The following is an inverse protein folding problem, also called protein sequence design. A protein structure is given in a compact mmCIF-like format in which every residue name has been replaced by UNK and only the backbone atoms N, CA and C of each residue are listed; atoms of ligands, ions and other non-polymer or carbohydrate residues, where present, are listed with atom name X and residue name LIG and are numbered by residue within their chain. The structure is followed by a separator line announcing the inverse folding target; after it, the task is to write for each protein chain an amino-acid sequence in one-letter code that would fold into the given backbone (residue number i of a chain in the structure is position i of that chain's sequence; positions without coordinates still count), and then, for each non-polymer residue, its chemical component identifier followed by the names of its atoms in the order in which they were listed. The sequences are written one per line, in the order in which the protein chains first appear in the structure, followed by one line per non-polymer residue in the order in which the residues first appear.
data_IF_890919214502
#
_entry.id   IF_890919214502
#
_cell.length_a   1.000
_cell.length_b   1.000
_cell.length_c   1.000
_cell.angle_alpha   90.00
_cell.angle_beta   90.00
_cell.angle_gamma   90.00
#
_symmetry.space_group_name_H-M   'P 1'
#
loop_
_entity.id
_entity.type
_entity.pdbx_description
1 polymer ?
#
# COMPACT_ATOMS: atom_id res chain seq x y z
N UNK A 1 37.99 13.36 18.35
CA UNK A 1 37.98 12.58 16.93
C UNK A 1 38.48 12.96 16.37
N UNK A 2 39.59 12.42 15.18
CA UNK A 2 40.26 12.87 14.15
C UNK A 2 40.02 11.26 13.52
N UNK A 3 39.83 11.94 12.08
CA UNK A 3 39.97 11.22 10.72
C UNK A 3 40.96 11.05 9.80
N UNK A 4 42.11 10.02 9.31
CA UNK A 4 42.99 9.98 9.22
C UNK A 4 43.11 9.09 7.94
N UNK A 5 43.37 9.99 6.34
CA UNK A 5 43.47 9.60 5.11
C UNK A 5 41.70 8.82 4.60
N UNK A 6 40.31 8.82 6.03
CA UNK A 6 39.31 8.20 5.24
C UNK A 6 38.37 10.06 5.95
N UNK A 7 37.28 9.26 5.22
CA UNK A 7 36.10 10.19 5.71
C UNK A 7 34.95 9.69 6.62
N UNK A 8 33.53 10.08 6.52
CA UNK A 8 32.37 9.50 7.23
C UNK A 8 31.87 8.48 7.25
N UNK A 9 32.64 7.19 6.17
CA UNK A 9 31.83 6.34 5.75
C UNK A 9 32.56 5.39 6.80
N UNK A 10 34.04 5.50 7.67
CA UNK A 10 34.39 4.94 8.71
C UNK A 10 34.12 5.45 9.85
N UNK A 11 33.15 6.47 10.31
CA UNK A 11 33.25 7.06 11.11
C UNK A 11 31.87 5.96 12.04
N UNK A 12 32.05 5.02 12.63
CA UNK A 12 30.84 4.05 13.30
C UNK A 12 30.16 4.59 14.38
N UNK A 13 30.92 6.15 15.13
CA UNK A 13 30.13 6.33 15.89
C UNK A 13 28.78 7.07 15.72
N UNK A 14 28.41 7.68 14.39
CA UNK A 14 27.54 7.90 13.63
C UNK A 14 26.13 7.27 13.61
N UNK A 15 26.92 5.38 13.92
CA UNK A 15 25.43 4.61 14.06
C UNK A 15 24.63 4.90 15.51
N UNK A 16 25.91 4.92 16.82
CA UNK A 16 24.91 5.43 17.82
C UNK A 16 23.80 6.45 17.52
N UNK A 17 23.74 7.19 16.94
CA UNK A 17 22.96 8.78 16.76
C UNK A 17 21.78 7.66 16.28
N UNK A 18 21.23 6.59 15.47
CA UNK A 18 20.05 6.34 14.86
C UNK A 18 19.41 5.30 15.76
N UNK A 19 20.48 4.65 16.58
CA UNK A 19 19.85 4.11 18.45
C UNK A 19 19.53 5.15 19.19
N UNK A 20 19.73 6.55 19.11
CA UNK A 20 19.73 7.32 20.13
C UNK A 20 18.26 8.13 19.75
N UNK A 21 17.81 7.78 18.38
CA UNK A 21 16.32 8.38 18.09
C UNK A 21 15.80 7.23 17.95
N UNK A 22 15.99 5.95 17.98
CA UNK A 22 15.19 4.84 17.57
C UNK A 22 14.34 5.04 16.41
N UNK A 23 15.31 4.90 15.50
CA UNK A 23 15.05 5.02 14.26
C UNK A 23 14.59 4.35 13.78
N UNK A 24 13.13 3.94 12.83
CA UNK A 24 12.25 3.03 12.49
C UNK A 24 12.48 2.36 11.85
N UNK A 25 13.62 1.88 11.06
CA UNK A 25 14.60 0.67 10.33
C UNK A 25 15.46 -0.19 11.34
N UNK A 26 15.62 0.58 12.57
CA UNK A 26 16.52 -0.63 13.14
C UNK A 26 15.95 -1.93 13.76
N UNK A 27 16.61 -3.18 13.54
CA UNK A 27 16.00 -4.35 13.42
C UNK A 27 17.57 -5.47 14.26
N UNK A 28 16.76 -6.40 14.13
CA UNK A 28 17.42 -7.40 14.91
C UNK A 28 18.60 -8.33 14.08
N UNK A 29 19.90 -7.94 14.23
CA UNK A 29 20.71 -9.18 13.23
C UNK A 29 21.56 -10.11 13.80
N UNK A 30 21.29 -11.58 12.98
CA UNK A 30 21.90 -12.63 13.53
C UNK A 30 23.00 -13.00 12.71
N UNK A 31 24.50 -13.01 13.63
CA UNK A 31 25.82 -13.32 13.34
C UNK A 31 25.86 -14.94 13.60
N UNK A 32 26.61 -15.52 12.95
CA UNK A 32 26.93 -17.02 13.51
C UNK A 32 28.67 -16.86 13.58
N UNK A 33 29.67 -17.58 14.48
CA UNK A 33 30.76 -17.62 14.61
C UNK A 33 31.38 -18.65 15.39
N UNK A 34 32.62 -19.13 14.79
CA UNK A 34 33.15 -20.46 15.83
C UNK A 34 33.95 -19.78 16.63
N UNK A 35 33.72 -20.32 18.32
CA UNK A 35 34.53 -19.97 19.35
C UNK A 35 35.43 -20.25 19.22
N UNK A 36 36.51 -20.34 20.33
CA UNK A 36 37.64 -20.52 20.61
C UNK A 36 37.20 -22.40 20.92
N UNK A 37 36.46 -22.30 21.54
CA UNK A 37 36.08 -24.27 21.68
C UNK A 37 35.66 -25.20 20.20
N UNK A 38 35.73 -24.59 19.03
CA UNK A 38 35.31 -25.07 17.87
C UNK A 38 33.51 -24.99 18.03
N UNK A 39 33.15 -24.32 18.77
CA UNK A 39 31.41 -24.27 18.85
C UNK A 39 30.98 -23.49 18.00
N UNK A 40 29.78 -23.52 17.26
CA UNK A 40 29.11 -22.43 16.58
C UNK A 40 28.32 -22.14 17.26
N UNK A 41 28.36 -20.53 17.42
CA UNK A 41 27.60 -19.32 18.54
C UNK A 41 26.63 -18.87 17.68
N UNK A 42 25.84 -18.17 17.36
CA UNK A 42 24.69 -17.55 17.31
C UNK A 42 24.89 -16.31 17.94
N UNK A 43 25.24 -14.98 17.52
CA UNK A 43 25.19 -13.63 18.35
C UNK A 43 24.11 -12.89 17.84
N UNK A 44 23.06 -12.41 18.64
CA UNK A 44 21.89 -11.13 18.19
C UNK A 44 22.25 -9.79 18.69
N UNK A 45 22.67 -9.09 17.37
CA UNK A 45 22.83 -8.25 17.04
C UNK A 45 21.88 -6.81 17.53
N UNK A 46 20.88 -6.57 18.70
CA UNK A 46 20.16 -5.77 18.75
C UNK A 46 20.51 -4.57 17.72
N UNK A 47 19.12 -3.76 17.46
CA UNK A 47 18.75 -2.50 16.71
C UNK A 47 20.57 -2.17 15.95
N UNK A 48 20.60 -3.15 14.80
CA UNK A 48 21.16 -2.73 13.84
C UNK A 48 20.77 -2.13 12.60
N UNK A 49 21.56 -1.19 12.61
CA UNK A 49 21.20 0.03 11.33
C UNK A 49 20.82 -0.32 9.81
N UNK A 50 22.26 -1.76 9.60
CA UNK A 50 21.71 -2.26 8.44
C UNK A 50 22.94 -1.92 7.89
N UNK A 51 23.14 -2.15 6.47
CA UNK A 51 24.38 -2.38 5.94
C UNK A 51 25.58 -0.63 4.75
N UNK A 52 24.52 -0.37 4.52
CA UNK A 52 25.02 0.83 4.02
C UNK A 52 24.32 2.31 4.60
N UNK A 53 25.10 3.60 5.02
CA UNK A 53 24.85 4.86 5.42
C UNK A 53 25.53 5.77 4.69
N UNK A 54 24.80 6.93 4.35
CA UNK A 54 25.41 8.44 3.76
C UNK A 54 25.87 9.06 4.31
N UNK A 55 26.57 9.01 5.60
CA UNK A 55 27.62 9.77 6.76
C UNK A 55 28.27 10.82 5.67
N UNK A 56 28.79 10.61 5.25
CA UNK A 56 29.17 11.60 4.59
C UNK A 56 28.66 13.05 3.91
N UNK A 57 27.34 12.59 3.44
CA UNK A 57 26.18 13.65 3.19
C UNK A 57 25.99 14.64 4.67
N UNK A 58 26.55 14.75 5.82
CA UNK A 58 26.02 14.93 6.75
C UNK A 58 27.37 16.18 6.76
N UNK A 59 28.77 15.81 6.34
CA UNK A 59 29.69 17.15 5.86
C UNK A 59 29.52 18.25 5.78
N UNK A 60 28.44 19.05 5.08
CA UNK A 60 27.82 20.04 5.07
C UNK A 60 27.53 20.44 6.16
N UNK A 61 26.52 19.76 6.90
CA UNK A 61 25.78 19.95 8.08
C UNK A 61 27.53 20.53 9.26
N UNK A 62 27.79 19.51 8.69
CA UNK A 62 29.24 19.79 10.24
C UNK A 62 30.14 20.87 10.46
N UNK A 63 30.46 20.98 8.66
CA UNK A 63 31.04 22.19 8.33
C UNK A 63 30.21 23.65 8.99
N UNK A 64 29.08 23.58 8.27
CA UNK A 64 28.36 24.94 8.33
C UNK A 64 28.34 24.99 10.14
N UNK A 65 28.01 24.07 10.98
CA UNK A 65 27.91 24.40 12.42
C UNK A 65 29.26 24.52 13.02
N UNK A 66 30.08 24.65 12.60
CA UNK A 66 31.77 24.72 12.54
C UNK A 66 32.23 23.14 13.94
N UNK A 67 31.80 22.37 13.72
CA UNK A 67 32.00 20.66 14.28
C UNK A 67 33.11 20.45 13.35
N UNK A 68 33.40 20.64 12.23
CA UNK A 68 34.34 19.91 11.70
C UNK A 68 35.76 20.76 10.65
N UNK A 69 36.72 20.68 11.41
CA UNK A 69 38.00 21.25 10.53
C UNK A 69 38.43 20.05 9.90
N UNK A 70 39.07 20.52 8.27
CA UNK A 70 39.58 19.84 7.45
C UNK A 70 41.14 20.23 7.25
N UNK A 71 42.12 19.53 7.06
CA UNK A 71 43.36 19.93 7.24
C UNK A 71 44.30 18.35 6.77
N UNK A 72 45.93 18.97 6.98
CA UNK A 72 46.54 17.79 6.17
C UNK A 72 47.78 17.47 7.56
N UNK A 73 47.81 15.88 7.92
CA UNK A 73 48.81 15.47 8.33
C UNK A 73 49.83 14.74 7.57
N UNK A 74 51.07 14.98 7.35
CA UNK A 74 51.78 14.81 5.89
C UNK A 74 50.77 14.81 4.74
N UNK A 75 50.94 13.63 4.03
CA UNK A 75 50.22 14.09 2.59
C UNK A 75 48.55 13.38 2.69
N UNK A 76 48.58 13.36 4.36
CA UNK A 76 46.66 12.80 4.36
C UNK A 76 45.76 13.83 4.91
N UNK A 77 44.95 13.27 4.01
CA UNK A 77 43.66 14.62 4.54
C UNK A 77 43.24 14.42 5.72
N UNK A 78 43.38 14.80 6.84
CA UNK A 78 42.61 15.05 8.49
C UNK A 78 41.33 15.96 8.24
N UNK A 79 40.48 14.87 9.42
CA UNK A 79 39.14 15.76 9.65
C UNK A 79 39.19 16.18 11.18
N UNK A 80 39.56 17.08 11.77
CA UNK A 80 39.68 17.37 13.15
C UNK A 80 38.02 17.45 14.03
N UNK A 81 36.94 16.90 14.65
CA UNK A 81 35.88 16.50 14.98
C UNK A 81 35.73 16.52 16.21
N UNK A 82 35.05 17.27 17.25
CA UNK A 82 34.61 16.93 18.60
C UNK A 82 33.74 16.36 18.29
N UNK A 83 33.51 14.88 19.43
CA UNK A 83 32.70 13.64 19.07
C UNK A 83 31.44 13.74 19.27
N UNK A 84 31.34 14.48 20.48
CA UNK A 84 30.05 14.99 21.26
C UNK A 84 28.70 16.05 20.69
N UNK A 85 29.32 16.84 19.55
CA UNK A 85 29.32 17.79 18.89
C UNK A 85 28.29 17.05 17.82
N UNK A 86 29.18 16.35 16.78
CA UNK A 86 29.29 15.36 15.78
C UNK A 86 27.85 14.71 16.12
N UNK A 87 27.74 13.94 17.43
CA UNK A 87 26.64 12.89 17.67
C UNK A 87 25.86 13.74 17.54
N UNK A 88 25.75 14.83 18.54
CA UNK A 88 24.33 15.79 19.02
C UNK A 88 23.37 16.11 17.35
N UNK A 89 24.86 16.26 16.87
CA UNK A 89 24.30 17.20 15.00
C UNK A 89 23.91 15.65 14.54
N UNK A 90 24.06 14.93 14.71
CA UNK A 90 23.12 14.01 13.98
C UNK A 90 22.16 13.49 14.22
N UNK A 91 21.65 13.18 15.58
CA UNK A 91 20.76 13.43 16.39
C UNK A 91 19.61 14.21 16.02
N UNK A 92 20.31 15.03 15.66
CA UNK A 92 19.75 16.55 15.37
C UNK A 92 18.81 16.26 13.49
N UNK A 93 19.41 15.79 13.06
CA UNK A 93 19.07 15.74 11.61
C UNK A 93 18.68 14.46 11.35
N UNK A 94 18.74 13.43 12.44
CA UNK A 94 17.78 12.38 12.03
C UNK A 94 16.08 12.79 12.55
N UNK A 95 16.12 13.18 13.77
CA UNK A 95 14.82 14.15 14.28
C UNK A 95 14.11 14.97 13.44
N UNK A 96 14.92 15.43 12.74
CA UNK A 96 14.32 16.35 11.34
C UNK A 96 14.03 15.94 10.25
N UNK A 97 14.99 14.61 10.28
CA UNK A 97 14.83 13.54 8.78
C UNK A 97 14.94 11.85 9.47
N UNK A 98 14.10 11.44 9.78
CA UNK A 98 14.79 9.52 9.93
C UNK A 98 15.52 9.23 8.35
N UNK A 99 15.62 9.68 7.82
CA UNK A 99 16.07 9.04 6.37
C UNK A 99 17.36 10.19 6.09
N UNK A 100 17.79 10.92 6.83
CA UNK A 100 19.40 11.68 6.82
C UNK A 100 20.12 11.56 6.38
N UNK A 101 20.16 10.26 6.86
CA UNK A 101 21.78 9.36 6.80
C UNK A 101 21.83 7.93 5.56
N UNK A 102 20.62 7.99 4.90
CA UNK A 102 20.07 7.47 3.97
C UNK A 102 20.38 7.54 2.46
N UNK A 103 21.20 7.10 1.56
CA UNK A 103 21.35 7.75 0.60
C UNK A 103 20.06 7.74 -0.23
N UNK A 104 20.08 8.80 -1.65
CA UNK A 104 19.07 9.03 -2.55
C UNK A 104 19.28 7.64 -3.46
N UNK A 105 20.04 7.11 -3.68
CA UNK A 105 20.51 6.34 -4.73
C UNK A 105 19.05 5.30 -5.12
N UNK A 106 18.52 5.38 -5.94
CA UNK A 106 17.22 5.15 -5.83
C UNK A 106 17.63 3.55 -6.48
N UNK A 107 18.95 3.08 -6.94
CA UNK A 107 19.51 1.57 -7.24
C UNK A 107 19.95 0.89 -5.60
N UNK A 108 20.01 1.40 -4.40
CA UNK A 108 20.39 1.16 -3.26
C UNK A 108 19.52 0.80 -2.91
N UNK A 109 19.25 -0.64 -2.80
CA UNK A 109 18.38 -1.80 -2.32
C UNK A 109 17.93 -1.86 -0.90
N UNK A 110 19.17 -1.40 0.05
CA UNK A 110 19.47 -1.40 1.98
C UNK A 110 18.37 -0.11 1.81
N UNK A 111 18.85 1.06 1.34
CA UNK A 111 18.91 2.22 2.14
C UNK A 111 17.09 2.25 1.14
N UNK A 112 16.48 2.11 -0.13
CA UNK A 112 15.36 2.07 -0.43
C UNK A 112 14.26 1.12 0.82
N UNK A 113 14.88 0.06 1.26
CA UNK A 113 13.84 -0.40 2.09
C UNK A 113 14.11 -0.03 3.39
N UNK A 114 14.83 0.42 4.39
CA UNK A 114 14.75 1.64 5.43
C UNK A 114 14.12 2.61 5.02
N UNK A 115 14.02 3.62 3.52
CA UNK A 115 13.03 4.20 3.88
C UNK A 115 11.77 3.74 3.49
N UNK A 116 11.56 2.72 3.51
CA UNK A 116 10.29 1.87 3.35
C UNK A 116 9.86 1.31 4.94
N UNK A 117 10.72 1.46 5.34
CA UNK A 117 10.44 1.13 7.04
C UNK A 117 10.18 2.35 7.89
N UNK A 118 10.72 3.40 7.28
CA UNK A 118 10.24 4.98 7.88
C UNK A 118 8.61 5.25 7.28
N UNK A 119 8.59 4.98 6.21
CA UNK A 119 6.91 5.37 5.35
C UNK A 119 6.61 4.04 6.74
N UNK A 120 6.49 3.06 6.44
CA UNK A 120 5.88 2.04 7.07
C UNK A 120 5.43 2.17 8.66
N UNK A 121 6.26 3.50 9.77
CA UNK A 121 6.19 3.51 10.68
C UNK A 121 5.12 4.98 10.78
N UNK A 122 5.39 5.57 9.56
CA UNK A 122 4.65 6.72 9.46
C UNK A 122 3.34 6.30 9.26
N UNK A 123 2.93 5.16 8.50
CA UNK A 123 1.52 4.51 7.94
C UNK A 123 0.88 3.69 9.37
N UNK A 124 1.40 3.51 10.17
CA UNK A 124 0.99 2.81 11.38
C UNK A 124 0.65 4.18 12.88
N UNK A 125 0.44 5.35 12.59
CA UNK A 125 0.15 6.54 12.99
C UNK A 125 -1.28 7.17 12.15
N UNK A 126 -1.65 6.24 11.32
CA UNK A 126 -3.10 6.38 10.49
C UNK A 126 -3.85 5.41 10.95
N UNK A 127 -5.17 5.83 10.95
CA UNK A 127 -6.76 5.02 11.04
C UNK A 127 -6.49 3.98 10.59
N UNK A 128 -6.43 4.36 8.48
CA UNK A 128 -6.48 3.24 7.49
C UNK A 128 -5.34 2.47 6.96
N UNK A 129 -5.55 1.45 6.13
CA UNK A 129 -4.69 0.65 6.05
C UNK A 129 -4.33 0.98 4.48
N UNK A 130 -3.35 1.01 4.15
CA UNK A 130 -2.65 1.55 2.88
C UNK A 130 -2.39 0.17 2.32
N UNK A 131 -2.90 0.19 0.93
CA UNK A 131 -2.68 -1.39 0.14
C UNK A 131 -2.50 -1.26 -1.24
N UNK A 132 -2.22 -2.36 -2.21
CA UNK A 132 -2.24 -1.63 -3.59
C UNK A 132 -2.47 -2.86 -4.11
N UNK A 133 -2.98 -3.04 -5.69
CA UNK A 133 -3.61 -3.64 -6.22
C UNK A 133 -2.92 -4.47 -6.85
N UNK A 134 -2.71 -5.96 -7.18
CA UNK A 134 -2.09 -6.84 -7.29
C UNK A 134 -2.70 -7.48 -8.65
N UNK A 135 -2.30 -8.08 -9.51
CA UNK A 135 -3.70 -8.14 -10.81
C UNK A 135 -2.76 -8.92 -11.64
N UNK A 136 -1.47 -9.15 -11.73
CA UNK A 136 -0.41 -10.09 -12.41
C UNK A 136 -0.62 -11.21 -12.22
N UNK A 137 -1.39 -12.40 -13.30
CA UNK A 137 -1.82 -13.69 -12.98
C UNK A 137 -0.32 -13.96 -12.78
N UNK A 138 0.94 -13.88 -12.79
CA UNK A 138 1.95 -14.65 -12.30
C UNK A 138 3.20 -13.91 -12.03
N UNK A 139 3.46 -13.39 -10.78
CA UNK A 139 3.68 -12.05 -10.12
C UNK A 139 5.16 -13.19 -9.86
N UNK A 140 5.97 -12.19 -9.81
CA UNK A 140 7.07 -12.07 -9.16
C UNK A 140 7.28 -11.85 -7.81
N UNK A 141 6.71 -12.70 -6.71
CA UNK A 141 6.08 -12.49 -5.47
C UNK A 141 7.60 -11.63 -4.75
N UNK A 142 8.84 -12.15 -4.69
CA UNK A 142 10.00 -11.17 -4.02
C UNK A 142 10.28 -9.83 -4.63
N UNK A 143 10.27 -10.02 -6.12
CA UNK A 143 10.15 -8.57 -7.04
C UNK A 143 8.93 -7.13 -6.33
N UNK A 144 7.43 -7.73 -6.43
CA UNK A 144 6.79 -7.15 -6.26
C UNK A 144 6.72 -6.98 -4.30
N UNK A 145 7.22 -7.83 -3.74
CA UNK A 145 7.43 -7.11 -2.10
C UNK A 145 8.76 -6.48 -1.96
N UNK A 146 9.52 -6.18 -2.76
CA UNK A 146 10.72 -5.16 -2.43
C UNK A 146 9.81 -4.09 -2.92
N UNK A 147 9.28 -3.90 -3.71
CA UNK A 147 8.58 -2.86 -4.67
C UNK A 147 7.75 -2.40 -3.45
N UNK A 148 6.51 -3.02 -3.16
CA UNK A 148 5.67 -2.39 -2.33
C UNK A 148 6.92 -1.75 -0.86
N UNK A 149 7.39 -3.08 -0.32
CA UNK A 149 7.80 -2.51 1.01
C UNK A 149 8.57 -1.29 1.03
N UNK A 150 9.40 -0.80 0.51
CA UNK A 150 10.00 0.44 -0.33
C UNK A 150 9.12 1.74 -0.09
N UNK A 151 7.78 1.21 -0.49
CA UNK A 151 6.66 2.30 -0.32
C UNK A 151 6.34 2.55 1.28
N UNK A 152 6.34 1.40 1.80
CA UNK A 152 6.31 0.90 3.65
C UNK A 152 4.89 0.18 3.17
N UNK A 153 3.96 -0.24 1.99
CA UNK A 153 3.35 -1.11 1.65
C UNK A 153 3.20 -2.41 2.02
N UNK A 154 2.26 -3.30 2.81
CA UNK A 154 2.48 -4.74 3.09
C UNK A 154 0.88 -5.43 2.71
N UNK A 155 -0.08 -4.42 2.54
CA UNK A 155 -1.51 -5.17 1.91
C UNK A 155 -1.69 -5.07 0.68
N UNK A 156 -1.98 -6.14 0.06
CA UNK A 156 -2.57 -6.17 -1.57
C UNK A 156 -4.01 -6.35 -1.70
N UNK A 157 -4.63 -5.76 -2.53
CA UNK A 157 -6.10 -6.32 -3.11
C UNK A 157 -5.36 -7.31 -4.14
N UNK A 158 -6.17 -8.43 -3.92
CA UNK A 158 -5.92 -9.47 -5.67
C UNK A 158 -6.67 -8.96 -6.57
N UNK A 159 -6.23 -8.39 -7.74
CA UNK A 159 -7.21 -8.19 -8.10
C UNK A 159 -7.98 -9.27 -9.76
N UNK A 160 -8.79 -9.19 -10.78
CA UNK A 160 -9.93 -9.91 -11.35
C UNK A 160 -8.95 -11.11 -12.08
N UNK A 161 -7.66 -10.54 -12.73
CA UNK A 161 -6.92 -11.42 -13.57
C UNK A 161 -6.02 -12.25 -12.26
N UNK A 162 -5.36 -11.93 -11.39
CA UNK A 162 -4.63 -13.21 -10.66
C UNK A 162 -6.16 -13.66 -9.75
N UNK A 163 -7.17 -13.18 -9.58
CA UNK A 163 -8.23 -13.80 -8.64
C UNK A 163 -8.66 -14.82 -9.50
N UNK A 164 -9.08 -14.42 -10.79
CA UNK A 164 -9.58 -16.25 -11.89
C UNK A 164 -8.44 -16.95 -12.19
N UNK A 165 -7.33 -16.58 -12.00
CA UNK A 165 -6.26 -17.65 -12.34
C UNK A 165 -6.43 -19.04 -10.70
N UNK A 166 -6.52 -17.88 -9.76
CA UNK A 166 -6.70 -18.72 -8.36
C UNK A 166 -7.83 -19.55 -8.09
N UNK A 167 -9.02 -19.04 -8.76
CA UNK A 167 -9.92 -19.77 -9.01
C UNK A 167 -9.96 -21.17 -9.59
N UNK A 168 -9.03 -21.78 -10.44
CA UNK A 168 -8.88 -22.46 -11.24
C UNK A 168 -8.00 -23.62 -10.71
N UNK A 169 -7.33 -22.94 -9.25
CA UNK A 169 -5.74 -24.09 -8.84
C UNK A 169 -6.94 -24.39 -7.55
N UNK A 170 -6.22 -26.01 -7.38
CA UNK A 170 -6.90 -26.34 -6.20
C UNK A 170 -6.62 -25.93 -4.90
N UNK A 171 -7.25 -26.51 -3.80
CA UNK A 171 -7.37 -25.55 -2.50
C UNK A 171 -5.87 -25.61 -1.84
N UNK A 172 -5.23 -26.93 -2.05
CA UNK A 172 -3.45 -26.87 -1.02
C UNK A 172 -2.89 -26.02 -2.36
N UNK A 173 -2.74 -25.61 -3.43
CA UNK A 173 -1.85 -24.78 -4.69
C UNK A 173 -2.57 -23.56 -4.05
N UNK A 174 -3.56 -22.87 -3.94
CA UNK A 174 -4.15 -21.73 -3.51
C UNK A 174 -3.76 -21.13 -1.68
N UNK A 175 -3.58 -22.60 -0.78
CA UNK A 175 -3.07 -22.33 0.68
C UNK A 175 -1.40 -21.83 0.28
N UNK A 176 -0.57 -23.09 -0.40
CA UNK A 176 0.27 -22.48 -0.83
C UNK A 176 0.47 -21.11 -1.14
N UNK A 177 -0.21 -20.29 -1.80
CA UNK A 177 0.21 -19.09 -2.58
C UNK A 177 0.34 -18.20 -1.81
N UNK A 178 -0.94 -18.15 0.14
CA UNK A 178 -0.88 -17.54 0.68
C UNK A 178 0.37 -17.67 1.61
N UNK A 179 0.50 -18.81 1.85
CA UNK A 179 2.00 -18.67 2.49
C UNK A 179 3.04 -18.07 1.77
N UNK A 180 2.92 -18.16 0.59
CA UNK A 180 4.42 -17.38 -0.37
C UNK A 180 4.31 -15.69 0.05
N UNK A 181 2.65 -15.54 0.03
CA UNK A 181 2.68 -14.02 -0.07
C UNK A 181 3.23 -13.52 1.55
N UNK A 182 2.79 -14.47 2.60
CA UNK A 182 3.31 -14.33 4.04
C UNK A 182 4.47 -14.29 4.17
N UNK A 183 5.50 -15.24 3.73
CA UNK A 183 7.09 -15.22 3.66
C UNK A 183 7.57 -14.32 3.01
N UNK A 184 7.06 -13.39 1.96
CA UNK A 184 7.79 -11.83 1.74
C UNK A 184 7.18 -11.09 2.37
N UNK A 185 6.38 -10.90 3.47
CA UNK A 185 5.88 -10.37 4.05
C UNK A 185 4.82 -9.45 3.46
N UNK A 186 3.50 -9.98 2.39
CA UNK A 186 2.86 -9.06 2.21
C UNK A 186 1.21 -9.86 2.62
N UNK A 187 0.11 -9.25 3.00
CA UNK A 187 -1.35 -9.71 3.65
C UNK A 187 -2.38 -9.33 2.61
N UNK A 188 -3.37 -10.37 2.28
CA UNK A 188 -4.40 -9.86 1.30
C UNK A 188 -4.81 -8.98 1.80
N UNK A 189 -5.64 -8.01 1.92
CA UNK A 189 -6.82 -6.95 2.66
C UNK A 189 -7.93 -7.29 1.73
N UNK A 190 -8.08 -7.65 0.44
CA UNK A 190 -9.10 -7.61 -0.34
C UNK A 190 -8.79 -8.83 -1.65
N UNK A 191 -9.75 -9.29 -1.49
CA UNK A 191 -9.94 -10.73 -2.89
C UNK A 191 -10.80 -10.28 -4.34
N UNK A 192 -10.30 -9.95 -5.27
CA UNK A 192 -11.30 -9.71 -6.07
C UNK A 192 -11.36 -10.87 -7.52
N UNK A 193 -12.13 -11.04 -7.85
CA UNK A 193 -12.16 -12.69 -8.83
C UNK A 193 -12.93 -12.24 -9.95
N UNK A 194 -13.69 -10.95 -10.69
CA UNK A 194 -14.07 -11.28 -12.07
C UNK A 194 -15.73 -10.83 -11.41
N UNK A 195 -16.23 -11.10 -10.05
CA UNK A 195 -17.61 -11.44 -10.31
C UNK A 195 -18.52 -10.31 -10.56
N UNK A 196 -19.89 -10.67 -11.27
CA UNK A 196 -20.52 -9.71 -11.49
C UNK A 196 -20.39 -8.93 -12.61
N UNK A 197 -19.38 -9.37 -13.62
CA UNK A 197 -19.20 -9.06 -15.31
C UNK A 197 -19.95 -9.01 -16.00
N UNK A 198 -21.43 -10.27 -15.77
CA UNK A 198 -21.95 -10.43 -16.40
C UNK A 198 -23.25 -10.21 -16.62
N UNK A 199 -24.37 -10.26 -17.68
CA UNK A 199 -25.47 -9.44 -17.43
C UNK A 199 -26.44 -10.45 -16.78
N UNK A 200 -27.40 -9.82 -16.34
CA UNK A 200 -28.40 -10.33 -15.02
C UNK A 200 -29.23 -11.74 -15.11
N UNK A 201 -29.09 -12.01 -17.17
CA UNK A 201 -30.23 -13.12 -17.38
C UNK A 201 -29.22 -14.04 -18.29
N UNK A 202 -27.99 -13.89 -18.60
CA UNK A 202 -27.02 -14.92 -19.32
C UNK A 202 -26.57 -15.93 -18.32
N UNK A 203 -26.17 -15.68 -17.53
CA UNK A 203 -25.36 -16.76 -16.52
C UNK A 203 -24.93 -16.54 -14.78
N UNK A 204 -26.55 -16.65 -14.13
CA UNK A 204 -26.56 -16.16 -12.83
C UNK A 204 -26.13 -17.87 -11.95
N UNK A 205 -25.92 -18.73 -12.66
CA UNK A 205 -25.65 -19.78 -11.81
C UNK A 205 -24.35 -20.21 -11.91
N UNK A 206 -23.52 -19.64 -13.08
CA UNK A 206 -22.11 -19.46 -13.45
C UNK A 206 -21.70 -18.30 -12.13
N UNK A 207 -22.51 -17.57 -11.91
CA UNK A 207 -22.06 -16.42 -11.12
C UNK A 207 -22.18 -16.79 -9.56
N UNK A 208 -23.18 -17.98 -9.41
CA UNK A 208 -23.29 -18.19 -7.85
C UNK A 208 -22.09 -19.34 -7.63
N UNK A 209 -21.71 -20.07 -8.52
CA UNK A 209 -20.91 -20.99 -8.09
C UNK A 209 -19.47 -20.37 -7.91
N UNK A 210 -18.89 -19.08 -8.97
CA UNK A 210 -17.98 -18.32 -8.64
C UNK A 210 -17.87 -17.73 -7.62
N UNK A 211 -19.51 -17.01 -6.86
CA UNK A 211 -19.35 -16.35 -5.55
C UNK A 211 -18.67 -17.62 -4.61
N UNK A 212 -19.04 -18.87 -4.49
CA UNK A 212 -19.15 -19.93 -3.62
C UNK A 212 -17.90 -20.26 -3.72
N UNK A 213 -17.19 -20.53 -4.77
CA UNK A 213 -15.99 -20.85 -4.96
C UNK A 213 -14.47 -19.26 -4.28
N UNK A 214 -14.99 -18.19 -4.47
CA UNK A 214 -14.73 -16.78 -4.25
C UNK A 214 -14.62 -16.91 -2.56
N UNK A 215 -15.55 -17.05 -2.21
CA UNK A 215 -15.73 -17.36 -0.71
C UNK A 215 -14.84 -18.15 0.19
N UNK A 216 -14.86 -19.23 -0.22
CA UNK A 216 -14.22 -20.58 -0.20
C UNK A 216 -12.80 -20.10 0.00
N UNK A 217 -12.07 -19.12 -1.00
CA UNK A 217 -10.29 -19.24 -1.01
C UNK A 217 -10.39 -18.09 0.11
N UNK A 218 -11.20 -16.92 0.74
CA UNK A 218 -10.95 -15.81 1.19
C UNK A 218 -9.99 -16.28 2.81
N UNK A 219 -10.44 -18.09 3.24
CA UNK A 219 -9.84 -17.79 4.62
C UNK A 219 -8.18 -18.65 4.62
N UNK A 220 -8.45 -18.88 2.91
CA UNK A 220 -7.10 -19.82 2.77
C UNK A 220 -6.22 -18.42 2.34
N UNK A 221 -6.26 -17.54 2.04
CA UNK A 221 -5.97 -16.23 1.77
C UNK A 221 -5.76 -15.20 2.87
N UNK A 222 -6.35 -15.22 4.21
CA UNK A 222 -6.43 -14.53 5.51
C UNK A 222 -7.14 -13.24 5.15
N UNK A 223 -8.23 -13.49 4.15
CA UNK A 223 -8.88 -12.35 3.95
C UNK A 223 -10.18 -12.21 4.32
N UNK A 224 -11.20 -11.53 4.52
CA UNK A 224 -12.29 -11.41 5.05
C UNK A 224 -13.47 -10.47 3.72
N UNK A 225 -12.71 -9.57 3.15
CA UNK A 225 -13.35 -9.14 1.55
C UNK A 225 -12.68 -9.69 0.62
N UNK A 226 -14.10 -9.45 0.14
CA UNK A 226 -14.65 -9.76 -1.45
C UNK A 226 -15.28 -8.61 -2.08
N UNK A 227 -14.29 -8.52 -3.47
CA UNK A 227 -14.82 -7.53 -4.22
C UNK A 227 -15.55 -7.60 -5.69
N UNK A 228 -16.67 -7.45 -5.55
CA UNK A 228 -17.34 -7.31 -6.72
C UNK A 228 -17.91 -6.05 -7.70
N UNK A 229 -17.97 -6.37 -9.18
CA UNK A 229 -18.80 -5.46 -9.81
C UNK A 229 -19.98 -5.69 -9.93
N UNK A 230 -21.08 -4.52 -9.71
CA UNK A 230 -22.40 -5.01 -9.37
C UNK A 230 -23.51 -5.39 -10.93
N UNK A 231 -22.61 -5.85 -11.47
CA UNK A 231 -23.78 -6.32 -12.63
C UNK A 231 -23.38 -5.31 -14.08
N UNK A 232 -23.41 -5.74 -15.30
CA UNK A 232 -23.46 -4.52 -16.04
C UNK A 232 -25.28 -3.99 -16.44
N UNK A 233 -26.01 -2.97 -16.60
CA UNK A 233 -26.88 -2.08 -16.45
C UNK A 233 -27.22 -2.68 -18.12
N UNK A 234 -28.56 -3.35 -17.96
CA UNK A 234 -28.55 -3.50 -19.95
C UNK A 234 -29.63 -2.12 -20.14
N UNK A 235 -29.84 -1.61 -21.26
CA UNK A 235 -30.78 -0.21 -21.64
C UNK A 235 -32.29 -0.24 -20.58
N UNK A 236 -32.96 -1.19 -20.03
CA UNK A 236 -33.80 -0.76 -19.05
C UNK A 236 -33.40 -1.42 -17.71
N UNK A 237 -32.79 -0.43 -17.36
CA UNK A 237 -32.53 -0.77 -15.84
C UNK A 237 -33.36 -1.06 -14.91
N UNK A 238 -34.83 -0.04 -15.56
CA UNK A 238 -35.79 -0.01 -13.91
C UNK A 238 -36.08 -1.60 -13.70
N UNK A 239 -36.58 -1.93 -14.81
CA UNK A 239 -37.08 -3.39 -15.08
C UNK A 239 -36.04 -4.36 -14.61
N UNK A 240 -35.06 -3.96 -14.30
CA UNK A 240 -33.75 -5.51 -14.07
C UNK A 240 -33.76 -4.97 -12.45
N UNK A 241 -33.97 -3.83 -12.29
CA UNK A 241 -33.45 -3.52 -10.78
C UNK A 241 -33.80 -4.43 -9.39
N UNK A 242 -35.14 -4.62 -9.57
CA UNK A 242 -35.62 -5.64 -8.41
C UNK A 242 -34.70 -6.62 -8.25
N UNK A 243 -34.50 -7.50 -9.33
CA UNK A 243 -33.55 -8.83 -9.57
C UNK A 243 -32.22 -8.74 -9.33
N UNK A 244 -31.48 -7.54 -9.49
CA UNK A 244 -30.16 -7.08 -8.96
C UNK A 244 -30.34 -7.40 -7.21
N UNK A 245 -31.11 -6.03 -6.86
CA UNK A 245 -31.00 -6.14 -5.49
C UNK A 245 -31.84 -8.02 -4.96
N UNK A 246 -32.91 -8.41 -5.27
CA UNK A 246 -32.54 -10.11 -5.08
C UNK A 246 -31.41 -10.58 -5.05
N UNK A 247 -30.13 -10.32 -5.77
CA UNK A 247 -29.52 -11.49 -6.23
C UNK A 247 -28.24 -10.77 -4.99
N UNK A 248 -27.82 -9.42 -4.89
CA UNK A 248 -27.38 -9.16 -3.77
C UNK A 248 -27.69 -9.18 -2.66
N UNK A 249 -28.95 -9.14 -2.06
CA UNK A 249 -29.21 -9.51 -0.82
C UNK A 249 -29.07 -11.16 -0.27
N UNK A 250 -29.18 -11.94 -1.78
CA UNK A 250 -29.01 -13.37 -1.36
C UNK A 250 -26.96 -13.79 -1.15
N UNK A 251 -26.50 -12.84 -2.03
CA UNK A 251 -25.46 -12.39 -2.06
C UNK A 251 -24.91 -12.55 0.01
N UNK A 252 -25.48 -11.49 0.00
CA UNK A 252 -25.07 -10.61 1.11
C UNK A 252 -25.53 -11.24 2.71
N UNK A 253 -26.36 -12.83 2.26
CA UNK A 253 -26.58 -13.34 3.34
C UNK A 253 -25.20 -14.69 3.01
N UNK A 254 -24.86 -14.82 2.12
CA UNK A 254 -23.69 -16.18 1.93
C UNK A 254 -22.57 -15.45 2.28
N UNK A 255 -22.21 -14.48 2.16
CA UNK A 255 -21.24 -13.35 2.11
C UNK A 255 -20.99 -13.51 4.06
N UNK A 256 -22.06 -12.85 4.58
CA UNK A 256 -22.14 -12.71 6.24
C UNK A 256 -22.44 -13.85 6.79
N UNK A 257 -23.03 -15.15 6.54
CA UNK A 257 -22.82 -16.57 6.91
C UNK A 257 -20.86 -16.82 6.95
N UNK A 258 -20.17 -16.69 6.16
CA UNK A 258 -18.94 -16.81 6.27
C UNK A 258 -18.31 -15.40 6.96
N UNK A 259 -18.83 -14.75 7.81
CA UNK A 259 -18.18 -13.06 8.31
C UNK A 259 -17.37 -12.54 7.90
N UNK A 260 -17.51 -12.74 6.34
CA UNK A 260 -17.12 -11.51 5.25
C UNK A 260 -17.79 -10.51 4.99
N UNK A 261 -17.08 -9.46 4.25
CA UNK A 261 -17.70 -8.26 3.59
C UNK A 261 -17.48 -8.56 2.05
N UNK A 262 -18.31 -7.81 1.13
CA UNK A 262 -18.62 -8.04 0.05
C UNK A 262 -18.58 -6.60 -0.17
N UNK A 263 -17.21 -5.91 -1.27
CA UNK A 263 -16.88 -4.73 -1.30
C UNK A 263 -17.15 -4.64 -3.01
N UNK A 264 -18.48 -3.50 -2.96
CA UNK A 264 -19.03 -3.41 -4.57
C UNK A 264 -18.19 -2.15 -4.54
N UNK A 265 -17.83 -2.08 -5.82
CA UNK A 265 -17.14 -1.18 -6.52
C UNK A 265 -18.00 -0.49 -7.22
N UNK A 266 -18.25 0.73 -7.95
CA UNK A 266 -18.24 1.42 -8.58
C UNK A 266 -17.89 1.69 -10.17
N UNK A 267 -18.53 0.94 -10.82
CA UNK A 267 -18.41 1.14 -12.74
C UNK A 267 -18.83 2.01 -13.36
N UNK A 268 -18.79 1.92 -14.38
CA UNK A 268 -19.48 3.11 -15.57
C UNK A 268 -20.28 1.94 -16.52
N UNK A 269 -21.23 2.00 -16.72
CA UNK A 269 -22.33 0.69 -17.88
C UNK A 269 -22.68 -0.06 -16.23
N UNK A 270 -22.08 0.10 -15.23
CA UNK A 270 -22.89 -0.92 -14.16
C UNK A 270 -24.15 -0.27 -12.94
N UNK A 271 -25.19 -1.62 -12.80
CA UNK A 271 -25.88 -0.93 -11.73
C UNK A 271 -25.45 0.26 -10.60
N UNK A 272 -24.10 0.05 -10.36
CA UNK A 272 -23.72 1.41 -9.66
C UNK A 272 -22.45 1.96 -10.40
N UNK A 273 -23.37 2.52 -11.38
CA UNK A 273 -22.40 3.57 -12.45
C UNK A 273 -22.41 5.17 -11.71
N UNK A 274 -23.52 5.90 -11.34
CA UNK A 274 -23.33 6.98 -10.54
C UNK A 274 -24.02 7.00 -9.03
N UNK A 275 -23.05 8.16 -8.33
CA UNK A 275 -23.85 8.06 -6.63
C UNK A 275 -25.17 7.50 -6.80
N UNK A 276 -26.30 7.91 -7.41
CA UNK A 276 -27.27 8.09 -7.35
C UNK A 276 -27.80 6.30 -7.78
N UNK A 277 -27.34 5.92 -8.18
CA UNK A 277 -27.66 4.10 -8.31
C UNK A 277 -26.93 3.49 -7.40
N UNK A 278 -25.97 3.92 -7.13
CA UNK A 278 -24.64 3.10 -5.93
C UNK A 278 -25.79 3.15 -4.84
N UNK A 279 -26.60 4.27 -4.72
CA UNK A 279 -27.03 4.83 -3.02
C UNK A 279 -28.97 3.64 -3.09
N UNK A 280 -28.87 3.84 -4.33
CA UNK A 280 -30.08 3.23 -4.41
C UNK A 280 -29.76 1.63 -4.16
N UNK A 281 -28.74 1.21 -4.65
CA UNK A 281 -28.81 -0.68 -4.71
C UNK A 281 -28.22 -0.52 -3.10
N UNK A 282 -27.22 0.07 -2.89
CA UNK A 282 -26.44 -0.28 -1.15
C UNK A 282 -27.88 -0.36 -0.56
N UNK A 283 -28.60 1.09 -0.62
CA UNK A 283 -29.87 1.10 0.65
C UNK A 283 -30.94 0.02 0.47
N UNK A 284 -30.81 -0.62 -0.58
CA UNK A 284 -32.08 -1.86 -1.36
C UNK A 284 -31.71 -2.70 -0.57
N UNK A 285 -30.11 -3.46 -0.62
CA UNK A 285 -29.63 -4.50 -0.32
C UNK A 285 -30.00 -4.48 1.48
N UNK A 286 -29.49 -3.01 2.12
CA UNK A 286 -29.88 -2.85 3.54
C UNK A 286 -29.17 -3.75 4.35
N UNK A 287 -27.71 -4.46 3.73
CA UNK A 287 -26.79 -5.19 4.45
C UNK A 287 -26.03 -5.13 5.19
N UNK A 288 -25.15 -4.84 6.58
CA UNK A 288 -24.12 -4.71 7.11
C UNK A 288 -22.96 -5.46 6.47
N UNK A 289 -22.58 -6.75 5.66
CA UNK A 289 -22.17 -7.21 4.89
C UNK A 289 -21.81 -6.80 3.51
N UNK A 290 -22.61 -5.68 3.29
CA UNK A 290 -22.14 -5.30 1.65
C UNK A 290 -21.53 -3.80 2.25
N UNK A 291 -20.52 -3.23 1.55
CA UNK A 291 -20.23 -2.40 1.51
C UNK A 291 -19.14 -1.52 -0.05
N UNK A 292 -19.10 -0.06 0.25
CA UNK A 292 -18.46 0.78 -1.12
C UNK A 292 -16.80 0.51 -1.32
N UNK A 293 -16.55 -0.24 -2.28
CA UNK A 293 -15.14 0.23 -3.07
C UNK A 293 -15.50 1.26 -4.07
N UNK A 294 -14.81 2.35 -3.58
CA UNK A 294 -15.26 3.70 -4.14
C UNK A 294 -13.97 4.21 -4.96
N UNK A 295 -14.54 4.16 -6.04
CA UNK A 295 -13.29 4.48 -7.49
C UNK A 295 -13.37 5.81 -7.71
N UNK A 296 -12.55 6.43 -7.33
CA UNK A 296 -13.25 8.15 -8.33
C UNK A 296 -13.05 8.58 -9.23
N UNK A 297 -12.22 7.69 -9.86
CA UNK A 297 -11.91 8.29 -11.54
C UNK A 297 -13.71 7.39 -11.91
N UNK A 298 -14.20 6.40 -11.99
CA UNK A 298 -15.33 6.09 -12.57
C UNK A 298 -16.20 6.99 -12.33
N UNK A 299 -16.62 7.57 -10.74
CA UNK A 299 -17.25 8.54 -10.80
C UNK A 299 -17.13 9.73 -11.99
N UNK A 300 -15.29 10.28 -11.78
CA UNK A 300 -15.35 11.61 -13.21
C UNK A 300 -15.73 10.82 -14.18
N UNK A 301 -15.45 8.97 -14.79
CA UNK A 301 -15.75 9.41 -16.17
C UNK A 301 -17.44 9.63 -16.40
N UNK A 302 -18.38 9.70 -15.13
CA UNK A 302 -19.41 9.77 -15.78
C UNK A 302 -20.39 11.27 -15.41
N UNK A 303 -19.63 12.26 -15.08
CA UNK A 303 -19.72 13.66 -14.58
C UNK A 303 -19.99 13.86 -13.58
N UNK A 304 -19.78 12.69 -12.77
CA UNK A 304 -20.24 13.32 -11.11
C UNK A 304 -18.52 13.64 -10.46
N UNK A 305 -18.95 14.68 -9.39
CA UNK A 305 -17.66 15.01 -8.31
C UNK A 305 -17.45 14.20 -7.52
N UNK A 306 -16.70 13.50 -7.39
CA UNK A 306 -16.49 12.00 -6.51
C UNK A 306 -16.43 12.99 -4.95
N UNK A 307 -15.12 13.77 -4.30
CA UNK A 307 -15.63 14.57 -3.31
C UNK A 307 -17.00 15.39 -2.99
N UNK A 308 -17.13 16.10 -4.11
CA UNK A 308 -18.44 17.47 -3.99
C UNK A 308 -19.87 16.79 -3.35
N UNK A 309 -20.01 15.93 -4.34
CA UNK A 309 -21.45 15.83 -4.81
C UNK A 309 -21.76 14.36 -4.09
N UNK A 310 -21.34 13.09 -4.23
CA UNK A 310 -20.86 11.96 -3.91
C UNK A 310 -20.50 11.62 -2.27
N UNK A 311 -19.06 12.00 -1.80
CA UNK A 311 -18.77 12.10 -0.53
C UNK A 311 -19.50 12.84 0.34
N UNK A 312 -19.28 13.91 0.17
CA UNK A 312 -19.44 15.56 0.87
C UNK A 312 -20.83 15.62 0.91
N UNK A 313 -21.83 15.85 -0.13
CA UNK A 313 -23.38 16.00 -0.18
C UNK A 313 -24.18 14.97 -0.20
N UNK A 314 -23.20 13.78 -0.60
CA UNK A 314 -24.10 12.66 -0.92
C UNK A 314 -24.37 11.42 0.23
N UNK A 315 -24.96 10.02 -0.11
CA UNK A 315 -25.01 9.48 0.98
C UNK A 315 -24.22 8.24 1.06
N UNK A 316 -23.36 8.32 0.38
CA UNK A 316 -22.50 6.68 0.11
C UNK A 316 -21.28 7.01 0.85
N UNK A 317 -21.17 7.76 2.26
CA UNK A 317 -19.96 7.80 2.95
C UNK A 317 -20.09 6.74 4.38
N UNK A 318 -21.44 6.43 4.52
CA UNK A 318 -21.83 5.14 5.51
C UNK A 318 -21.50 4.51 5.27
N UNK A 319 -21.30 4.02 3.53
CA UNK A 319 -21.03 2.69 3.21
C UNK A 319 -19.60 2.95 2.56
N UNK A 320 -18.85 3.30 2.46
CA UNK A 320 -17.29 3.61 2.40
C UNK A 320 -16.67 2.39 3.31
N UNK A 321 -16.05 1.63 2.61
CA UNK A 321 -14.88 0.27 3.02
C UNK A 321 -13.59 0.27 2.64
N UNK A 322 -13.60 1.10 1.41
CA UNK A 322 -12.27 1.06 0.32
C UNK A 322 -12.27 2.35 -0.52
N UNK A 323 -11.22 2.90 -0.97
CA UNK A 323 -10.87 3.82 -1.65
C UNK A 323 -10.00 3.20 -2.05
N UNK A 324 -10.16 3.34 -3.80
CA UNK A 324 -8.86 3.66 -5.02
C UNK A 324 -8.73 5.27 -4.77
N UNK A 325 -7.10 4.86 -4.89
CA UNK A 325 -5.94 6.07 -4.81
C UNK A 325 -5.81 5.69 -6.69
N UNK A 326 -6.83 6.57 -7.21
CA UNK A 326 -6.15 6.58 -8.79
C UNK A 326 -7.28 7.32 -9.27
N UNK A 327 -7.29 8.31 -10.72
CA UNK A 327 -7.41 9.24 -10.93
C UNK A 327 -7.88 9.53 -12.27
N UNK A 328 -8.55 10.00 -12.92
CA UNK A 328 -9.10 9.96 -13.95
C UNK A 328 -9.74 11.20 -15.00
N UNK A 329 -9.90 11.58 -15.83
CA UNK A 329 -10.56 12.59 -16.76
C UNK A 329 -11.87 12.54 -17.10
N UNK A 330 -12.69 13.51 -17.04
CA UNK A 330 -14.15 13.28 -17.73
C UNK A 330 -14.25 12.05 -18.61
N UNK A 331 -13.31 12.11 -19.59
CA UNK A 331 -13.74 11.31 -20.49
C UNK A 331 -13.04 10.05 -20.37
N UNK A 332 -12.52 9.55 -19.10
CA UNK A 332 -12.51 8.19 -18.63
C UNK A 332 -11.07 8.02 -19.15
N UNK A 333 -10.09 8.85 -19.30
CA UNK A 333 -8.65 8.49 -19.75
C UNK A 333 -8.12 8.82 -18.41
N UNK A 334 -6.94 7.85 -17.86
CA UNK A 334 -6.81 7.33 -16.46
C UNK A 334 -5.57 8.46 -16.50
N UNK A 335 -5.34 8.87 -15.01
CA UNK A 335 -4.33 10.09 -14.59
C UNK A 335 -3.92 9.30 -13.12
N UNK A 336 -2.69 10.23 -12.86
CA UNK A 336 -2.12 9.79 -11.72
C UNK A 336 -2.84 10.43 -10.60
N UNK A 337 -2.86 10.03 -9.46
CA UNK A 337 -3.48 10.50 -8.17
C UNK A 337 -3.52 11.48 -8.06
N UNK A 338 -4.26 12.59 -7.88
CA UNK A 338 -4.49 14.06 -7.93
C UNK A 338 -4.04 15.39 -9.39
N UNK A 339 -4.03 14.24 -10.06
CA UNK A 339 -3.67 15.00 -11.68
C UNK A 339 -5.18 15.10 -12.95
N UNK A 340 -6.31 14.10 -12.29
CA UNK A 340 -7.83 14.35 -12.70
C UNK A 340 -8.59 15.18 -12.14
N UNK A 341 -9.62 14.16 -12.37
CA UNK A 341 -10.96 14.95 -11.99
C UNK A 341 -11.63 14.33 -10.92
N UNK A 342 -11.00 13.24 -10.17
CA UNK A 342 -11.71 12.64 -8.89
C UNK A 342 -11.23 12.67 -7.70
N UNK A 343 -11.22 13.90 -7.81
CA UNK A 343 -10.88 15.29 -6.26
C UNK A 343 -10.11 13.80 -5.17
N UNK A 344 -9.40 13.66 -5.36
CA UNK A 344 -8.17 12.31 -4.57
C UNK A 344 -7.90 12.66 -3.35
N UNK A 345 -7.81 14.15 -3.60
CA UNK A 345 -6.41 14.96 -2.36
C UNK A 345 -7.88 15.41 -1.65
N UNK A 346 -9.11 15.67 -2.05
CA UNK A 346 -10.00 15.91 -0.75
C UNK A 346 -10.51 14.55 -0.55
N UNK A 347 -10.73 13.51 -0.77
CA UNK A 347 -11.20 12.76 -0.27
C UNK A 347 -9.82 11.79 0.30
N UNK A 348 -8.78 12.02 0.72
CA UNK A 348 -7.67 11.58 1.33
C UNK A 348 -7.97 12.15 2.39
N UNK A 349 -7.98 13.62 2.57
CA UNK A 349 -8.18 14.57 3.38
C UNK A 349 -8.65 14.13 4.69
N UNK A 350 -10.39 14.57 4.12
CA UNK A 350 -11.45 14.10 4.65
C UNK A 350 -11.80 12.88 5.16
N UNK A 351 -11.04 11.67 5.03
CA UNK A 351 -11.33 10.70 5.24
C UNK A 351 -9.96 10.38 6.29
N UNK A 352 -8.86 10.89 6.35
CA UNK A 352 -8.07 10.93 7.71
C UNK A 352 -8.99 12.01 8.85
N UNK A 353 -9.12 13.24 8.65
CA UNK A 353 -9.99 13.60 9.33
C UNK A 353 -11.02 13.15 9.80
N UNK A 354 -11.64 12.09 9.39
CA UNK A 354 -12.45 11.40 10.11
C UNK A 354 -12.44 10.05 10.64
N UNK A 355 -11.00 9.43 10.92
CA UNK A 355 -10.37 8.73 11.32
C UNK A 355 -11.22 7.19 10.82
N UNK A 356 -10.95 7.40 9.34
CA UNK A 356 -11.44 6.18 8.32
C UNK A 356 -9.95 4.76 8.66
N UNK A 357 -11.39 3.84 8.67
CA UNK A 357 -10.19 2.55 8.90
C UNK A 357 -10.09 1.40 8.10
N UNK A 358 -10.65 2.48 6.58
CA UNK A 358 -10.61 1.45 6.04
C UNK A 358 -9.61 1.21 4.91
N UNK A 359 -9.48 0.73 3.64
CA UNK A 359 -8.39 0.01 2.54
C UNK A 359 -8.68 1.93 1.85
N UNK A 360 -6.85 2.18 1.63
CA UNK A 360 -6.57 3.51 0.49
C UNK A 360 -6.36 2.28 -0.27
N UNK A 361 -6.59 2.02 -1.45
CA UNK A 361 -5.81 1.32 -2.30
C UNK A 361 -4.88 1.70 -3.70
N UNK A 362 -4.02 1.88 -3.51
CA UNK A 362 -2.95 2.34 -4.89
C UNK A 362 -3.37 1.26 -6.69
N UNK A 363 -4.33 1.86 -7.57
CA UNK A 363 -4.52 0.89 -8.46
C UNK A 363 -3.78 1.79 -9.50
N UNK A 364 -2.96 0.71 -10.40
CA UNK A 364 -2.44 1.20 -11.68
C UNK A 364 -3.24 1.59 -13.04
N UNK A 365 -3.39 2.54 -13.73
CA UNK A 365 -4.25 2.50 -14.46
C UNK A 365 -4.51 1.57 -15.63
N UNK A 366 -3.60 0.57 -15.83
CA UNK A 366 -3.44 0.07 -16.76
C UNK A 366 -3.64 -2.33 -16.19
N UNK A 367 -4.50 -2.65 -16.50
CA UNK A 367 -4.39 -4.15 -16.44
C UNK A 367 -3.06 -4.78 -16.22
N UNK A 368 -2.71 -5.75 -15.77
CA UNK A 368 -1.98 -6.78 -16.22
C UNK A 368 -0.55 -6.88 -15.50
N UNK A 369 0.61 -7.43 -16.20
CA UNK A 369 1.57 -7.76 -15.72
C UNK A 369 2.65 -6.25 -14.49
N UNK A 370 3.02 -6.85 -13.13
CA UNK A 370 2.91 -6.01 -12.12
C UNK A 370 4.50 -5.41 -12.96
N UNK A 371 5.03 -4.00 -12.53
CA UNK A 371 5.68 -2.96 -13.30
C UNK A 371 6.00 -2.01 -11.83
N UNK A 372 7.22 -2.03 -11.01
CA UNK A 372 7.57 -1.75 -10.11
C UNK A 372 7.89 -0.39 -10.35
N UNK A 373 8.55 0.44 -11.36
CA UNK A 373 8.82 1.80 -12.07
C UNK A 373 7.24 2.48 -11.65
N UNK A 374 6.60 2.23 -12.80
CA UNK A 374 4.94 2.79 -12.23
C UNK A 374 4.04 2.34 -10.89
N UNK A 375 4.42 1.47 -10.33
CA UNK A 375 3.84 1.16 -9.01
C UNK A 375 4.68 2.61 -8.11
N UNK A 376 5.92 2.82 -8.11
CA UNK A 376 6.75 3.46 -7.36
C UNK A 376 5.88 5.11 -7.62
N UNK A 377 5.89 5.32 -9.28
CA UNK A 377 5.30 6.91 -9.08
C UNK A 377 4.46 6.64 -9.05
N UNK A 378 2.94 5.82 -9.18
CA UNK A 378 1.69 5.82 -8.32
C UNK A 378 1.76 6.26 -7.19
N UNK A 379 2.58 5.54 -6.17
CA UNK A 379 2.71 5.71 -4.60
C UNK A 379 3.68 6.58 -4.11
N UNK A 380 4.41 7.29 -4.71
CA UNK A 380 5.04 8.54 -4.68
C UNK A 380 3.86 9.38 -5.32
N UNK A 381 3.10 9.89 -5.60
CA UNK A 381 2.20 10.92 -5.54
C UNK A 381 0.69 10.19 -4.50
N UNK A 382 0.97 9.42 -3.79
CA UNK A 382 -0.22 9.29 -2.70
C UNK A 382 0.93 9.74 -1.68
N UNK A 383 2.18 9.62 -1.72
CA UNK A 383 2.94 10.18 -0.10
C UNK A 383 2.77 11.69 -0.63
N UNK A 384 2.93 12.29 -1.77
CA UNK A 384 3.08 13.73 -1.93
C UNK A 384 1.67 14.59 -1.38
N UNK A 385 0.53 13.03 -2.14
CA UNK A 385 -0.60 13.93 -1.41
C UNK A 385 -0.78 14.14 -0.58
N UNK A 386 -0.38 13.01 0.51
CA UNK A 386 -0.62 12.81 2.40
C UNK A 386 -0.17 14.05 3.36
N UNK A 387 1.42 14.19 2.34
CA UNK A 387 2.32 15.34 3.24
C UNK A 387 1.26 16.50 2.95
N UNK A 388 0.59 16.69 1.81
CA UNK A 388 0.34 17.77 1.44
C UNK A 388 -1.14 18.31 1.82
N UNK A 389 -2.03 17.21 2.32
CA UNK A 389 -3.80 17.05 2.87
C UNK A 389 -3.99 17.52 4.31
#
# INVERSE_FOLDING_TARGET
MLLLGVDQDRNTLLHSAEEAVDAPYLSDHYATYIDDAGREVTLRLQRYPGPHRDFIGLEPRFRKAGWMRVGKVGGAVARLMPARELFAETVAALREDPAAVLCDNPACADCQMQRGKIKAARLRTEDFTLAAVLDDPEPDLPAVAAALQAQGIRHVEIGDHLGERLLRLRPAEIQAFGERLQEVGIQVGVFGAGLGRVAPAEDLEYDRHRLEKSLAILPRLGTRCLRMSVLRAPADRATAAPAVVALLQATARAVAEQEAILLIENEPGTFCDTAQHTTEILDAVGSPAVRLALNPAHFAAVGEKPFLQVYYKGRLKRHLQQLYLCDGLWDGTPALPGRGNGEVKELLSILRCRSFSGFLTVRPPTPGRFDAERFREEAERFWHLLENC
#
